data_IF_888017776099
#
_entry.id   IF_888017776099
#
_cell.length_a   1.000
_cell.length_b   1.000
_cell.length_c   1.000
_cell.angle_alpha   90.00
_cell.angle_beta   90.00
_cell.angle_gamma   90.00
#
_symmetry.space_group_name_H-M   'P 1'
#
loop_
_entity.id
_entity.type
_entity.pdbx_description
1 polymer ?
#
# COMPACT_ATOMS: atom_id res chain seq x y z
N UNK A 1 -5.43 35.11 7.36
CA UNK A 1 -4.62 34.41 7.34
C UNK A 1 -2.82 34.15 7.11
N UNK A 2 -2.05 33.29 7.50
CA UNK A 2 -0.91 33.07 7.54
C UNK A 2 0.20 32.84 6.25
N UNK A 3 0.46 33.75 5.29
CA UNK A 3 0.90 33.14 3.81
C UNK A 3 1.20 31.73 3.86
N UNK A 4 1.60 31.34 4.77
CA UNK A 4 2.46 30.09 4.79
C UNK A 4 1.84 28.61 5.35
N UNK A 5 0.37 29.24 5.53
CA UNK A 5 -0.38 27.83 5.54
C UNK A 5 -0.96 26.81 4.58
N UNK A 6 -0.69 25.38 4.72
CA UNK A 6 -0.96 24.44 3.58
C UNK A 6 -2.25 23.83 3.88
N UNK A 7 -3.14 23.83 2.90
CA UNK A 7 -4.31 22.87 3.04
C UNK A 7 -4.02 21.97 4.13
N UNK A 8 -5.59 21.84 4.29
CA UNK A 8 -5.86 20.54 5.47
C UNK A 8 -5.60 19.39 4.72
N UNK A 9 -5.23 18.69 5.51
CA UNK A 9 -4.59 16.98 5.38
C UNK A 9 -3.59 17.00 4.37
N UNK A 10 -2.84 17.97 4.05
CA UNK A 10 -1.35 18.22 3.38
C UNK A 10 -0.55 18.97 4.41
N UNK A 11 1.02 18.13 4.64
CA UNK A 11 1.25 18.46 5.08
C UNK A 11 3.12 18.18 4.78
N UNK A 12 4.17 19.17 5.20
CA UNK A 12 5.99 18.93 4.66
C UNK A 12 6.17 17.92 5.64
N UNK A 13 6.29 16.46 4.46
CA UNK A 13 7.97 15.95 5.26
C UNK A 13 9.29 16.38 5.77
N UNK A 14 9.17 16.13 7.16
CA UNK A 14 10.36 17.00 7.66
C UNK A 14 11.37 15.90 7.37
N UNK A 15 12.98 16.61 7.53
CA UNK A 15 14.32 15.64 7.12
C UNK A 15 14.35 14.26 7.61
N UNK A 16 14.11 14.28 8.91
CA UNK A 16 14.19 12.71 9.51
C UNK A 16 13.07 11.96 9.17
N UNK A 17 11.83 11.99 9.15
CA UNK A 17 10.98 11.18 8.71
C UNK A 17 11.15 11.27 6.87
N UNK A 18 11.49 12.77 5.85
CA UNK A 18 11.69 12.43 4.98
C UNK A 18 12.79 10.82 4.15
N UNK A 19 13.78 11.07 5.14
CA UNK A 19 14.64 10.46 4.87
C UNK A 19 14.34 9.04 5.21
N UNK A 20 13.46 8.70 6.37
CA UNK A 20 12.82 7.20 6.72
C UNK A 20 12.29 6.16 5.52
N UNK A 21 10.67 7.89 5.21
CA UNK A 21 10.30 7.51 3.79
C UNK A 21 10.90 7.08 2.49
N UNK A 22 11.97 7.66 2.19
CA UNK A 22 12.92 7.44 1.36
C UNK A 22 13.57 6.32 1.49
N UNK A 23 14.02 5.13 2.53
CA UNK A 23 14.72 4.36 2.41
C UNK A 23 13.87 3.20 2.48
N UNK A 24 12.95 3.70 3.15
CA UNK A 24 11.32 2.57 2.92
C UNK A 24 11.30 2.49 1.22
N UNK A 25 10.92 3.68 0.80
CA UNK A 25 10.89 3.44 -0.81
C UNK A 25 11.80 2.74 -1.55
N UNK A 26 13.25 2.92 -1.18
CA UNK A 26 13.93 2.11 -2.34
C UNK A 26 13.91 0.56 -1.60
N UNK A 27 13.99 0.19 -0.31
CA UNK A 27 13.56 -1.34 0.17
C UNK A 27 12.66 -1.52 -0.66
N UNK A 28 11.34 -1.56 -0.54
CA UNK A 28 10.15 -1.82 -1.56
C UNK A 28 10.23 -2.04 -2.31
N UNK A 29 11.25 -1.15 -3.07
CA UNK A 29 11.35 -1.27 -4.56
C UNK A 29 12.31 -2.29 -5.15
N UNK A 30 13.53 -2.35 -4.11
CA UNK A 30 14.60 -3.10 -4.34
C UNK A 30 13.99 -4.96 -4.07
N UNK A 31 12.90 -5.17 -3.13
CA UNK A 31 12.03 -5.89 -3.02
C UNK A 31 11.57 -6.70 -3.91
N UNK A 32 10.43 -5.61 -4.49
CA UNK A 32 9.62 -6.08 -5.47
C UNK A 32 10.99 -6.69 -7.29
N UNK A 33 12.05 -5.92 -7.02
CA UNK A 33 13.10 -6.45 -8.33
C UNK A 33 13.07 -7.73 -8.44
N UNK A 34 13.99 -8.37 -6.56
CA UNK A 34 13.82 -9.60 -6.42
C UNK A 34 12.88 -10.48 -6.62
N UNK A 35 11.61 -10.06 -6.78
CA UNK A 35 10.50 -10.83 -7.26
C UNK A 35 10.25 -11.00 -8.80
N UNK A 36 11.46 -9.97 -9.60
CA UNK A 36 11.15 -9.76 -11.14
C UNK A 36 10.40 -8.79 -11.34
N UNK A 37 9.54 -7.48 -10.52
CA UNK A 37 8.92 -6.64 -11.27
C UNK A 37 9.67 -5.67 -11.54
N UNK A 38 9.49 -5.27 -12.71
CA UNK A 38 9.69 -4.07 -13.52
C UNK A 38 8.94 -3.06 -13.13
N UNK A 39 9.82 -2.00 -12.60
CA UNK A 39 9.33 -0.47 -12.34
C UNK A 39 8.52 0.21 -13.42
N UNK A 40 7.75 1.30 -13.23
CA UNK A 40 6.55 1.56 -14.07
C UNK A 40 6.67 3.22 -13.62
N UNK A 41 6.68 4.04 -14.29
CA UNK A 41 6.42 5.51 -13.98
C UNK A 41 5.65 6.20 -14.33
N UNK A 42 4.17 5.77 -14.49
CA UNK A 42 3.04 6.89 -14.82
C UNK A 42 2.97 8.19 -14.85
N UNK A 43 2.92 9.27 -15.42
CA UNK A 43 2.86 10.70 -15.08
C UNK A 43 1.69 11.15 -14.31
N UNK A 44 1.88 11.85 -13.12
CA UNK A 44 0.67 12.49 -12.12
C UNK A 44 -0.45 12.64 -12.85
N UNK A 45 -0.47 13.79 -13.92
CA UNK A 45 -1.32 14.42 -14.79
C UNK A 45 -1.88 13.63 -15.78
N UNK A 46 -3.09 13.37 -16.28
CA UNK A 46 -3.46 13.26 -17.47
C UNK A 46 -4.85 13.57 -17.71
N UNK A 47 -5.37 13.58 -19.11
CA UNK A 47 -6.81 13.93 -19.28
C UNK A 47 -7.39 12.78 -18.63
N UNK A 48 -8.33 13.78 -18.34
CA UNK A 48 -9.42 13.43 -17.20
C UNK A 48 -10.43 12.11 -17.55
N UNK A 49 -10.45 12.37 -18.63
CA UNK A 49 -11.28 10.82 -19.56
C UNK A 49 -10.55 9.66 -19.43
N UNK A 50 -9.37 10.10 -19.92
CA UNK A 50 -8.15 8.81 -19.60
C UNK A 50 -7.84 8.35 -18.20
N UNK A 51 -7.98 8.93 -17.10
CA UNK A 51 -7.78 8.71 -15.89
C UNK A 51 -9.22 7.84 -15.48
N UNK A 52 -9.85 8.34 -15.62
CA UNK A 52 -11.17 7.67 -15.13
C UNK A 52 -11.99 7.00 -16.03
N UNK A 53 -11.40 6.30 -17.27
CA UNK A 53 -11.66 4.91 -17.67
C UNK A 53 -11.75 3.64 -16.55
N UNK A 54 -12.55 3.10 -16.46
CA UNK A 54 -12.83 1.83 -15.96
C UNK A 54 -12.55 2.14 -14.52
N UNK A 55 -12.64 3.45 -13.65
CA UNK A 55 -12.62 3.22 -11.95
C UNK A 55 -13.27 3.64 -10.93
N UNK A 56 -14.72 3.64 -11.92
CA UNK A 56 -16.05 3.71 -11.36
C UNK A 56 -15.86 5.58 -10.49
N UNK A 57 -17.11 5.60 -9.58
CA UNK A 57 -17.58 7.04 -9.19
C UNK A 57 -16.64 7.75 -8.02
N UNK A 58 -16.21 6.04 -7.20
CA UNK A 58 -15.17 6.23 -6.00
C UNK A 58 -14.29 7.18 -6.58
N UNK A 59 -13.53 6.84 -7.61
CA UNK A 59 -12.63 7.60 -7.83
C UNK A 59 -12.57 8.60 -8.60
N UNK A 60 -13.38 9.31 -9.50
CA UNK A 60 -14.28 10.21 -9.84
C UNK A 60 -13.90 11.44 -8.68
N UNK A 61 -14.88 11.21 -7.13
CA UNK A 61 -14.96 12.21 -6.40
C UNK A 61 -13.40 12.23 -6.04
N UNK A 62 -12.67 11.33 -5.55
CA UNK A 62 -11.48 11.77 -4.91
C UNK A 62 -10.12 12.40 -5.90
N UNK A 63 -10.47 12.22 -7.69
CA UNK A 63 -9.96 13.05 -8.42
C UNK A 63 -10.37 14.47 -8.18
N UNK A 64 -8.68 15.42 -8.18
CA UNK A 64 -8.34 16.52 -8.47
C UNK A 64 -8.66 16.72 -10.01
N UNK A 65 -9.55 17.76 -10.44
CA UNK A 65 -9.77 18.56 -11.68
C UNK A 65 -9.42 19.58 -12.01
N UNK A 66 -8.86 19.65 -13.30
CA UNK A 66 -8.02 21.14 -13.23
C UNK A 66 -8.73 21.10 -15.23
N UNK A 67 -8.20 22.36 -15.64
CA UNK A 67 -7.80 22.63 -17.26
C UNK A 67 -6.60 23.03 -17.26
N UNK A 68 -6.36 22.25 -18.77
CA UNK A 68 -5.46 22.25 -19.33
C UNK A 68 -4.84 23.80 -19.76
N UNK A 69 -4.17 24.55 -19.62
CA UNK A 69 -4.25 26.13 -20.38
C UNK A 69 -3.69 25.88 -21.78
N UNK A 70 -3.41 24.77 -22.51
CA UNK A 70 -2.60 24.90 -23.98
C UNK A 70 -3.46 24.21 -24.64
N UNK A 71 -4.28 22.97 -24.06
CA UNK A 71 -5.57 22.30 -24.92
C UNK A 71 -6.67 23.13 -24.68
N UNK A 72 -7.22 23.48 -23.15
CA UNK A 72 -8.42 23.80 -22.63
C UNK A 72 -9.47 22.49 -22.52
N UNK A 73 -8.44 21.34 -22.80
CA UNK A 73 -9.07 20.37 -22.28
C UNK A 73 -9.23 20.09 -20.51
N UNK A 74 -10.31 18.86 -19.71
CA UNK A 74 -9.96 18.73 -19.11
C UNK A 74 -9.15 17.40 -18.37
N UNK A 75 -8.11 17.84 -16.97
CA UNK A 75 -6.90 17.01 -16.62
C UNK A 75 -7.79 16.17 -15.04
N UNK A 76 -7.01 15.24 -14.82
CA UNK A 76 -7.30 15.02 -13.37
C UNK A 76 -5.82 14.79 -12.99
N UNK A 77 -5.61 14.81 -11.67
CA UNK A 77 -4.44 14.59 -10.73
C UNK A 77 -4.77 12.78 -10.47
N UNK A 78 -3.55 11.77 -10.44
CA UNK A 78 -4.13 10.70 -10.26
C UNK A 78 -4.26 10.58 -8.51
N UNK A 79 -5.47 9.68 -8.32
CA UNK A 79 -5.86 9.57 -7.18
C UNK A 79 -5.68 8.08 -6.61
N UNK A 80 -5.30 7.30 -7.84
CA UNK A 80 -4.92 5.96 -7.70
C UNK A 80 -3.87 5.61 -8.88
N UNK A 81 -2.74 4.86 -9.35
CA UNK A 81 -1.99 4.56 -10.20
C UNK A 81 -2.28 3.43 -10.46
N UNK A 82 -2.77 2.35 -9.92
CA UNK A 82 -3.03 1.04 -10.50
C UNK A 82 -3.81 1.18 -12.03
N UNK A 83 -4.77 2.14 -11.76
CA UNK A 83 -5.30 2.27 -13.71
C UNK A 83 -4.37 2.76 -14.45
N UNK A 84 -3.29 3.38 -14.33
CA UNK A 84 -2.46 3.50 -15.20
C UNK A 84 -1.61 2.64 -15.71
N UNK A 85 -1.15 1.62 -14.64
CA UNK A 85 -0.41 0.57 -15.04
C UNK A 85 -1.27 -0.43 -16.07
N UNK A 86 -2.03 -0.47 -15.15
CA UNK A 86 -3.02 -1.20 -16.16
C UNK A 86 -3.78 -0.95 -17.65
N UNK A 87 -2.84 0.36 -17.90
CA UNK A 87 -3.42 0.62 -19.01
C UNK A 87 -2.29 0.59 -20.13
N UNK A 88 -0.94 0.43 -19.23
CA UNK A 88 0.85 0.46 -19.43
C UNK A 88 0.70 -1.48 -19.62
N UNK A 89 0.37 -1.76 -19.30
CA UNK A 89 0.23 -3.06 -19.92
C UNK A 89 -1.11 -3.79 -21.15
N UNK A 90 -1.87 -2.88 -20.85
CA UNK A 90 -2.59 -3.13 -21.22
C UNK A 90 -2.29 -2.77 -23.34
N UNK A 91 -1.56 -1.32 -23.42
CA UNK A 91 -1.66 -0.56 -24.79
C UNK A 91 -0.27 -0.39 -25.05
N UNK A 92 0.69 0.15 -23.77
CA UNK A 92 2.32 0.17 -24.48
C UNK A 92 2.95 -1.40 -24.20
N UNK A 93 2.95 -2.20 -23.49
CA UNK A 93 3.82 -3.57 -23.34
C UNK A 93 3.12 -4.47 -24.27
N UNK A 94 2.16 -4.63 -23.97
CA UNK A 94 1.26 -5.79 -24.63
C UNK A 94 1.75 -7.30 -24.98
N UNK A 95 2.48 -7.64 -23.83
CA UNK A 95 3.15 -8.84 -23.66
C UNK A 95 2.25 -10.29 -23.60
N UNK A 96 2.05 -10.93 -24.71
CA UNK A 96 1.72 -12.37 -24.84
C UNK A 96 1.97 -13.01 -23.11
N UNK A 97 3.03 -13.23 -22.22
CA UNK A 97 3.26 -13.75 -21.54
C UNK A 97 2.71 -12.97 -20.21
N UNK A 98 2.73 -13.65 -18.97
CA UNK A 98 3.22 -13.09 -17.55
C UNK A 98 3.85 -11.50 -17.42
N UNK A 99 3.21 -10.73 -17.20
CA UNK A 99 4.08 -9.15 -16.69
C UNK A 99 3.56 -8.91 -15.39
N UNK A 100 4.92 -8.38 -14.89
CA UNK A 100 5.04 -8.24 -13.34
C UNK A 100 5.31 -6.62 -13.32
N UNK A 101 4.69 -5.88 -13.26
CA UNK A 101 5.06 -4.51 -13.27
C UNK A 101 4.81 -3.48 -11.62
N UNK A 102 5.90 -3.30 -10.70
CA UNK A 102 5.74 -2.20 -9.97
C UNK A 102 5.86 -0.77 -9.90
N UNK A 103 5.13 0.43 -9.15
CA UNK A 103 5.44 1.42 -9.56
C UNK A 103 5.50 2.25 -7.52
N UNK A 104 6.01 3.41 -7.60
CA UNK A 104 6.33 4.46 -6.46
C UNK A 104 5.89 6.03 -7.02
N UNK A 105 4.95 6.44 -6.05
CA UNK A 105 4.99 7.67 -6.48
C UNK A 105 3.62 8.41 -5.83
N UNK A 106 3.71 9.58 -5.52
CA UNK A 106 2.42 10.03 -5.20
C UNK A 106 1.02 9.77 -5.31
N UNK A 107 0.15 9.94 -4.93
CA UNK A 107 -0.93 10.31 -5.25
C UNK A 107 -2.09 11.68 -4.47
N UNK A 108 -3.10 12.07 -5.66
CA UNK A 108 -3.63 13.02 -4.53
C UNK A 108 -4.94 12.99 -4.81
N UNK A 109 -5.83 13.13 -3.10
CA UNK A 109 -7.16 12.99 -2.72
C UNK A 109 -7.82 13.93 -2.32
N UNK A 110 -8.97 14.61 -3.30
CA UNK A 110 -9.80 15.81 -2.80
C UNK A 110 -9.85 16.01 -1.63
N UNK A 111 -10.32 14.65 -0.70
CA UNK A 111 -11.25 14.17 0.11
C UNK A 111 -9.54 13.21 1.16
N UNK A 112 -9.54 13.45 2.61
CA UNK A 112 -8.75 12.10 3.20
C UNK A 112 -9.81 10.97 3.21
N UNK A 113 -9.28 9.52 2.92
CA UNK A 113 -10.27 8.40 2.96
C UNK A 113 -10.62 8.59 4.57
N UNK A 114 -10.06 8.61 5.59
CA UNK A 114 -10.34 8.95 6.71
C UNK A 114 -9.85 10.03 8.03
N UNK A 115 -10.52 9.85 8.92
CA UNK A 115 -10.07 11.44 9.89
C UNK A 115 -8.65 11.02 9.82
N UNK A 116 -7.87 11.70 9.72
CA UNK A 116 -6.01 12.15 10.20
C UNK A 116 -5.60 11.05 8.88
N UNK A 117 -5.87 11.09 7.62
CA UNK A 117 -5.18 10.27 6.97
C UNK A 117 -5.16 11.47 6.06
N UNK A 118 -3.29 11.61 5.30
CA UNK A 118 -2.81 12.71 4.24
C UNK A 118 -3.98 12.45 3.59
N UNK A 119 -3.82 13.78 2.67
CA UNK A 119 -4.51 14.08 0.93
C UNK A 119 -3.48 14.14 -0.06
N UNK A 120 -2.20 13.42 0.50
CA UNK A 120 -0.87 13.29 -0.62
C UNK A 120 0.01 11.68 -0.11
N UNK A 121 -0.85 10.51 0.24
CA UNK A 121 -0.69 9.46 0.04
C UNK A 121 0.93 9.48 -0.76
N UNK A 122 1.58 8.54 -0.56
CA UNK A 122 3.12 7.82 -1.65
C UNK A 122 2.59 6.46 -1.72
N UNK A 123 2.01 6.20 -3.11
CA UNK A 123 2.26 4.63 -2.78
C UNK A 123 2.72 4.14 -3.54
N UNK A 124 3.13 2.83 -2.85
CA UNK A 124 4.11 1.61 -3.57
C UNK A 124 2.43 0.47 -4.10
N UNK A 125 2.91 0.02 -4.91
CA UNK A 125 2.22 -1.16 -5.84
C UNK A 125 2.63 -1.71 -6.59
N UNK A 126 2.11 -3.32 -6.71
CA UNK A 126 2.96 -4.13 -7.48
C UNK A 126 1.63 -5.32 -8.00
N UNK A 127 1.73 -5.09 -9.17
CA UNK A 127 0.90 -6.06 -10.53
C UNK A 127 0.84 -6.95 -11.08
N UNK A 128 0.34 -8.25 -11.16
CA UNK A 128 0.85 -9.43 -12.00
C UNK A 128 -0.31 -9.22 -13.18
N UNK A 129 0.07 -9.72 -14.36
CA UNK A 129 -0.71 -9.53 -15.68
C UNK A 129 -0.93 -10.63 -16.16
N UNK A 130 -1.93 -11.60 -16.54
CA UNK A 130 -1.74 -13.02 -17.56
C UNK A 130 -1.69 -13.79 -16.92
N UNK A 131 -1.73 -14.32 -15.51
CA UNK A 131 -2.08 -15.47 -14.82
C UNK A 131 -3.28 -15.68 -14.19
N UNK A 132 -4.22 -16.87 -14.46
CA UNK A 132 -5.44 -16.74 -14.07
C UNK A 132 -5.75 -17.75 -12.49
N UNK A 133 -4.16 -18.36 -12.08
CA UNK A 133 -4.24 -19.49 -11.19
C UNK A 133 -3.84 -18.69 -9.88
N UNK A 134 -4.12 -18.99 -8.96
CA UNK A 134 -3.89 -19.34 -7.51
C UNK A 134 -2.49 -17.97 -7.50
N UNK A 135 -1.91 -18.50 -7.71
CA UNK A 135 -0.43 -18.40 -7.37
C UNK A 135 0.20 -17.16 -7.89
N UNK A 136 -0.30 -16.45 -8.17
CA UNK A 136 -0.66 -15.16 -9.00
C UNK A 136 -1.20 -14.16 -7.40
N UNK A 137 -1.80 -14.34 -7.31
CA UNK A 137 -2.43 -14.08 -5.51
C UNK A 137 -1.90 -14.74 -4.35
N UNK A 138 -1.33 -15.38 -4.63
CA UNK A 138 -0.06 -16.17 -3.17
C UNK A 138 0.99 -14.89 -3.34
N UNK A 139 1.27 -15.18 -4.77
CA UNK A 139 2.36 -14.26 -4.57
C UNK A 139 3.05 -12.50 -4.83
N UNK A 140 1.57 -11.98 -4.88
CA UNK A 140 1.31 -10.49 -4.27
C UNK A 140 1.17 -10.27 -2.58
N UNK A 141 0.31 -11.56 -2.24
CA UNK A 141 0.13 -11.46 -0.76
C UNK A 141 1.39 -11.51 0.00
N UNK A 142 2.59 -12.75 -0.52
CA UNK A 142 4.18 -12.97 -0.11
C UNK A 142 5.06 -11.64 -0.61
N UNK A 143 4.86 -10.66 -1.56
CA UNK A 143 5.57 -9.53 -1.75
C UNK A 143 5.23 -8.59 -0.42
N UNK A 144 4.01 -8.93 -0.62
CA UNK A 144 3.23 -7.63 0.50
C UNK A 144 3.60 -7.81 1.64
N UNK A 145 3.86 -8.68 2.06
CA UNK A 145 4.52 -9.13 3.63
C UNK A 145 6.03 -8.65 3.77
N UNK A 146 6.32 -9.22 2.50
CA UNK A 146 8.13 -9.54 2.55
C UNK A 146 8.40 -7.78 2.55
N UNK A 147 7.61 -6.53 1.75
CA UNK A 147 7.85 -5.48 1.63
C UNK A 147 7.48 -4.97 3.17
N UNK A 148 6.61 -5.14 4.02
CA UNK A 148 6.06 -4.77 5.46
C UNK A 148 7.45 -5.68 6.10
N UNK A 149 8.16 -6.75 6.02
CA UNK A 149 9.24 -7.53 6.78
C UNK A 149 10.82 -6.10 6.62
N UNK A 150 10.88 -6.28 5.35
CA UNK A 150 11.83 -4.96 5.01
C UNK A 150 11.55 -3.91 5.59
N UNK A 151 10.84 -3.31 5.64
CA UNK A 151 10.33 -2.30 6.70
C UNK A 151 10.47 -2.48 8.10
N UNK A 152 10.50 -3.62 8.47
CA UNK A 152 10.53 -3.62 9.97
C UNK A 152 9.61 -3.27 10.60
N UNK A 153 8.47 -3.65 10.21
CA UNK A 153 6.72 -4.20 10.42
C UNK A 153 6.95 -5.38 11.02
N UNK A 154 6.55 -5.15 12.76
CA UNK A 154 6.39 -6.51 13.60
C UNK A 154 4.56 -6.63 13.60
N UNK A 155 4.67 -8.26 14.02
CA UNK A 155 3.00 -8.39 14.27
C UNK A 155 2.06 -8.85 13.47
N UNK A 156 2.40 -8.68 11.95
CA UNK A 156 1.44 -8.26 10.79
C UNK A 156 0.79 -9.51 10.83
N UNK A 157 -0.60 -9.25 10.38
CA UNK A 157 -2.35 -10.23 10.44
C UNK A 157 -2.37 -9.82 8.74
N UNK A 158 -2.79 -10.98 8.31
CA UNK A 158 -3.43 -11.13 6.80
C UNK A 158 -5.54 -11.90 7.25
N UNK A 159 -6.24 -10.59 6.21
CA UNK A 159 -7.21 -11.09 6.81
C UNK A 159 -7.80 -11.21 4.85
N UNK A 160 -8.45 -12.31 4.96
CA UNK A 160 -8.39 -12.91 3.40
C UNK A 160 -10.53 -12.55 3.04
N UNK A 161 -10.64 -12.39 1.84
CA UNK A 161 -11.76 -12.57 1.89
C UNK A 161 -12.04 -12.75 0.16
N UNK A 162 -13.11 -13.07 -0.36
CA UNK A 162 -13.40 -12.79 -1.75
C UNK A 162 -14.81 -12.91 -2.03
N UNK A 163 -14.68 -11.95 -3.20
CA UNK A 163 -15.93 -11.05 -3.56
C UNK A 163 -17.26 -12.09 -4.34
N UNK A 164 -16.41 -13.30 -4.73
CA UNK A 164 -17.43 -14.21 -5.62
C UNK A 164 -18.40 -15.04 -4.80
N UNK A 165 -18.02 -14.86 -3.02
CA UNK A 165 -18.91 -15.32 -2.39
C UNK A 165 -20.84 -14.69 -2.21
N UNK A 166 -20.81 -13.22 -2.02
CA UNK A 166 -21.47 -12.39 -2.60
C UNK A 166 -22.26 -12.89 -3.64
N UNK A 167 -21.31 -12.30 -4.63
CA UNK A 167 -21.97 -12.78 -6.36
C UNK A 167 -22.29 -13.92 -6.49
N UNK A 168 -22.17 -15.12 -5.72
CA UNK A 168 -22.83 -16.35 -5.90
C UNK A 168 -23.99 -15.75 -5.17
N UNK A 169 -24.45 -15.69 -4.10
CA UNK A 169 -25.34 -15.35 -3.34
C UNK A 169 -26.73 -14.69 -3.96
N UNK A 170 -25.78 -13.64 -5.07
CA UNK A 170 -27.00 -12.74 -5.58
C UNK A 170 -27.10 -13.30 -6.94
N UNK A 171 -26.78 -14.11 -7.41
CA UNK A 171 -26.87 -14.96 -8.87
C UNK A 171 -28.21 -14.92 -8.95
N UNK A 172 -28.92 -14.30 -10.09
CA UNK A 172 -30.07 -14.66 -10.47
C UNK A 172 -31.38 -13.25 -9.88
N UNK A 173 -30.72 -12.64 -8.70
CA UNK A 173 -31.31 -12.15 -7.99
C UNK A 173 -31.32 -10.24 -8.62
N UNK A 174 -32.87 -10.23 -9.09
CA UNK A 174 -32.54 -8.67 -9.80
C UNK A 174 -32.25 -7.58 -8.87
N UNK A 175 -30.90 -7.68 -8.96
CA UNK A 175 -30.52 -5.97 -7.91
C UNK A 175 -29.72 -4.84 -9.05
N UNK A 176 -30.26 -3.94 -8.75
CA UNK A 176 -29.62 -2.75 -9.27
C UNK A 176 -28.15 -2.26 -8.75
N UNK A 177 -28.19 -1.58 -8.93
CA UNK A 177 -26.69 -0.51 -8.73
C UNK A 177 -26.58 0.31 -7.49
N UNK A 178 -27.92 0.66 -6.92
CA UNK A 178 -28.26 1.53 -6.07
C UNK A 178 -28.48 0.33 -4.52
N UNK A 179 -29.32 -0.74 -5.17
CA UNK A 179 -29.33 -1.83 -3.89
C UNK A 179 -28.09 -2.48 -4.13
N UNK A 180 -27.71 -3.01 -4.57
CA UNK A 180 -26.12 -3.56 -4.89
C UNK A 180 -25.09 -2.89 -3.53
N UNK A 181 -25.17 -1.38 -3.93
CA UNK A 181 -24.36 -0.29 -2.74
C UNK A 181 -24.93 -0.35 -1.61
N UNK A 182 -26.28 -0.67 -1.29
CA UNK A 182 -26.90 -0.18 -0.04
C UNK A 182 -26.54 -1.97 0.68
N UNK A 183 -26.77 -2.94 0.08
CA UNK A 183 -26.25 -4.60 0.47
C UNK A 183 -24.67 -4.16 0.78
N UNK A 184 -24.07 -3.95 -0.15
CA UNK A 184 -22.24 -3.51 0.44
C UNK A 184 -22.35 -2.82 1.74
N UNK A 185 -22.50 -1.62 1.79
CA UNK A 185 -23.00 -0.80 3.19
C UNK A 185 -23.46 -1.74 4.33
N UNK A 186 -24.52 -2.29 4.42
CA UNK A 186 -24.83 -2.80 5.38
C UNK A 186 -24.04 -3.91 5.81
N UNK A 187 -23.42 -4.86 4.99
CA UNK A 187 -22.60 -5.94 5.08
C UNK A 187 -21.20 -5.34 6.00
N UNK A 188 -20.66 -4.41 5.18
CA UNK A 188 -19.35 -3.93 5.66
C UNK A 188 -19.93 -3.41 7.02
N UNK A 189 -21.06 -2.93 7.50
CA UNK A 189 -21.36 -2.20 8.85
C UNK A 189 -21.97 -3.42 9.39
N UNK A 190 -21.87 -4.34 9.39
CA UNK A 190 -22.74 -5.64 10.00
C UNK A 190 -24.00 -5.68 10.68
N UNK A 191 -24.86 -4.63 9.78
CA UNK A 191 -25.56 -4.29 9.65
C UNK A 191 -27.13 -5.55 9.49
N UNK A 192 -27.39 -6.50 10.43
CA UNK A 192 -28.61 -7.28 10.28
C UNK A 192 -29.80 -6.90 10.16
N UNK A 193 -30.22 -5.78 10.53
CA UNK A 193 -31.84 -4.99 10.82
C UNK A 193 -31.73 -4.39 9.15
N UNK A 194 -30.98 -3.43 8.27
CA UNK A 194 -30.61 -3.52 7.09
C UNK A 194 -30.63 -4.17 6.25
N UNK A 195 -29.64 -5.16 6.22
CA UNK A 195 -29.26 -6.01 5.56
C UNK A 195 -30.41 -7.04 5.33
N UNK A 196 -31.79 -7.91 6.51
CA UNK A 196 -32.77 -7.90 6.72
C UNK A 196 -33.79 -7.23 5.43
N UNK A 197 -33.76 -6.36 5.45
CA UNK A 197 -34.72 -5.27 5.33
C UNK A 197 -34.52 -5.40 3.56
N UNK A 198 -33.74 -4.88 3.17
CA UNK A 198 -33.19 -5.09 1.49
C UNK A 198 -32.98 -6.15 0.81
N UNK A 199 -32.78 -7.39 1.49
CA UNK A 199 -33.46 -8.79 1.02
C UNK A 199 -34.47 -9.41 1.52
N UNK A 200 -35.35 -9.00 1.59
CA UNK A 200 -36.75 -9.25 2.17
C UNK A 200 -37.98 -9.79 1.35
N UNK A 201 -37.22 -9.43 -0.19
CA UNK A 201 -37.86 -10.22 -1.27
C UNK A 201 -37.15 -11.33 -1.96
N UNK A 202 -35.93 -10.99 -1.71
CA UNK A 202 -34.79 -12.21 -2.48
C UNK A 202 -35.10 -13.89 -1.79
N UNK A 203 -34.83 -14.46 -3.21
CA UNK A 203 -35.05 -16.12 -2.57
C UNK A 203 -34.12 -15.91 -1.41
N UNK A 204 -35.30 -17.51 -0.60
CA UNK A 204 -34.87 -17.59 0.68
C UNK A 204 -33.39 -17.99 1.03
N UNK A 205 -32.73 -18.59 0.14
CA UNK A 205 -31.21 -19.30 -0.13
C UNK A 205 -30.07 -18.09 -0.17
N UNK A 206 -30.60 -16.91 -0.96
CA UNK A 206 -29.47 -15.62 -1.03
C UNK A 206 -30.14 -14.83 0.51
N UNK A 207 -31.00 -14.66 0.55
CA UNK A 207 -31.07 -13.67 1.65
C UNK A 207 -30.62 -14.45 3.18
N UNK A 208 -30.80 -16.05 3.40
CA UNK A 208 -30.04 -16.83 4.74
C UNK A 208 -28.85 -16.57 4.40
N UNK A 209 -28.05 -16.62 3.55
CA UNK A 209 -26.81 -16.92 3.29
C UNK A 209 -26.05 -15.12 3.01
N UNK A 210 -26.84 -14.20 2.74
CA UNK A 210 -26.05 -12.81 2.87
C UNK A 210 -26.29 -13.05 4.85
N UNK A 211 -27.31 -13.10 5.36
CA UNK A 211 -27.39 -12.47 6.78
C UNK A 211 -26.16 -13.89 7.35
N UNK A 212 -25.98 -15.13 7.14
CA UNK A 212 -25.51 -15.63 7.61
C UNK A 212 -23.63 -15.38 7.78
N UNK A 213 -23.22 -14.35 6.39
CA UNK A 213 -21.90 -13.99 6.21
C UNK A 213 -21.81 -12.44 7.27
N UNK A 214 -22.56 -12.37 8.28
CA UNK A 214 -22.36 -11.15 9.01
C UNK A 214 -21.71 -11.79 10.35
N UNK A 215 -21.93 -13.03 10.40
CA UNK A 215 -20.98 -14.05 11.67
C UNK A 215 -19.63 -14.85 10.88
N UNK A 216 -19.75 -14.76 9.53
CA UNK A 216 -18.93 -15.37 9.40
C UNK A 216 -17.39 -14.68 9.39
N UNK A 217 -16.87 -14.56 10.15
CA UNK A 217 -15.28 -13.28 10.43
C UNK A 217 -14.55 -14.42 12.02
N UNK A 218 -13.28 -14.63 11.65
CA UNK A 218 -12.48 -15.29 12.38
C UNK A 218 -11.39 -16.10 11.67
N UNK A 219 -10.97 -17.36 12.71
CA UNK A 219 -10.02 -17.83 11.90
C UNK A 219 -10.21 -19.20 11.02
N UNK A 220 -9.48 -20.27 10.66
CA UNK A 220 -9.81 -21.00 9.76
C UNK A 220 -11.29 -22.02 9.50
N UNK A 221 -11.68 -21.76 10.83
CA UNK A 221 -13.01 -22.71 11.18
C UNK A 221 -14.16 -21.76 10.47
N UNK A 222 -14.28 -20.58 10.21
CA UNK A 222 -15.47 -20.15 9.84
C UNK A 222 -15.80 -20.41 7.96
N UNK A 223 -14.52 -21.20 7.58
CA UNK A 223 -14.77 -21.77 6.04
C UNK A 223 -15.08 -22.78 5.90
N UNK A 224 -14.77 -23.67 7.14
CA UNK A 224 -16.45 -24.95 7.53
C UNK A 224 -17.25 -24.48 7.65
N UNK A 225 -17.48 -23.21 8.83
CA UNK A 225 -19.04 -23.16 8.72
C UNK A 225 -19.80 -22.38 7.61
N UNK A 226 -19.22 -21.57 6.99
CA UNK A 226 -19.74 -21.26 5.70
C UNK A 226 -19.53 -21.96 4.70
N UNK A 227 -18.84 -23.42 4.50
CA UNK A 227 -19.53 -24.47 3.64
C UNK A 227 -20.54 -25.03 4.39
N UNK A 228 -20.95 -25.53 5.19
CA UNK A 228 -22.06 -25.84 5.55
C UNK A 228 -23.13 -24.94 5.66
N UNK A 229 -23.16 -23.62 5.51
CA UNK A 229 -24.45 -22.99 5.80
C UNK A 229 -24.90 -22.35 4.28
N UNK A 230 -23.69 -22.26 3.54
CA UNK A 230 -23.91 -21.98 2.30
C UNK A 230 -23.62 -23.39 1.27
N UNK A 231 -24.13 -24.12 1.45
CA UNK A 231 -23.77 -25.50 0.90
C UNK A 231 -24.64 -25.51 -0.42
N UNK A 232 -25.68 -24.98 -0.26
CA UNK A 232 -26.56 -24.80 -1.34
C UNK A 232 -26.04 -23.92 -2.39
N UNK A 233 -25.31 -22.69 -2.43
CA UNK A 233 -25.21 -21.81 -3.26
C UNK A 233 -23.69 -22.27 -4.03
N UNK A 234 -24.52 -22.27 -5.43
CA UNK A 234 -23.24 -22.73 -6.38
C UNK A 234 -22.12 -22.00 -6.70
N UNK A 235 -20.86 -22.73 -6.56
CA UNK A 235 -19.55 -22.11 -7.06
C UNK A 235 -18.44 -21.62 -5.48
N UNK A 236 -19.91 -21.45 -4.25
CA UNK A 236 -18.91 -21.19 -3.31
C UNK A 236 -17.96 -21.99 -2.41
N UNK A 237 -18.32 -23.55 -2.55
CA UNK A 237 -17.20 -24.50 -2.03
C UNK A 237 -16.01 -24.08 -3.17
N UNK A 238 -15.72 -23.81 -3.96
CA UNK A 238 -14.77 -23.73 -4.82
C UNK A 238 -13.80 -22.55 -4.16
N UNK A 239 -14.36 -21.56 -4.16
CA UNK A 239 -14.24 -19.89 -3.34
C UNK A 239 -13.56 -20.51 -2.08
N UNK A 240 -13.86 -21.05 -0.98
CA UNK A 240 -13.69 -21.38 0.03
C UNK A 240 -12.52 -22.46 -0.35
N UNK A 241 -12.40 -23.46 -0.88
CA UNK A 241 -11.34 -23.73 -0.98
C UNK A 241 -10.16 -23.64 -1.30
N UNK A 242 -10.13 -22.35 -2.73
CA UNK A 242 -9.19 -21.16 -2.90
C UNK A 242 -8.82 -20.55 -1.67
N UNK A 243 -9.52 -20.17 -0.74
CA UNK A 243 -8.81 -19.51 0.22
C UNK A 243 -8.20 -20.40 1.62
N UNK A 244 -8.77 -21.51 1.39
CA UNK A 244 -8.34 -22.50 2.58
C UNK A 244 -6.88 -22.84 1.98
N UNK A 245 -6.71 -22.99 0.02
CA UNK A 245 -5.25 -22.88 0.03
C UNK A 245 -4.34 -21.93 -0.05
N UNK A 246 -4.91 -20.60 -0.22
CA UNK A 246 -3.75 -19.29 -0.01
C UNK A 246 -3.52 -19.33 1.72
N UNK A 247 -4.63 -19.82 2.35
CA UNK A 247 -4.16 -19.51 3.66
C UNK A 247 -3.10 -20.21 4.02
N UNK A 248 -3.39 -21.71 3.61
CA UNK A 248 -2.47 -23.04 4.12
C UNK A 248 -1.02 -22.43 3.36
N UNK A 249 -0.66 -21.38 2.78
CA UNK A 249 0.60 -21.08 2.08
C UNK A 249 1.17 -19.83 2.37
N UNK A 250 0.30 -19.20 3.05
CA UNK A 250 0.83 -18.05 3.83
C UNK A 250 1.49 -18.26 5.39
N UNK A 251 2.50 -18.20 5.62
CA UNK A 251 3.34 -18.43 6.74
C UNK A 251 4.10 -17.66 7.35
N UNK A 252 4.34 -17.73 9.46
CA UNK A 252 4.44 -17.07 9.66
C UNK A 252 3.99 -15.48 10.15
N UNK A 253 2.45 -15.25 10.00
CA UNK A 253 1.83 -14.30 9.89
C UNK A 253 0.19 -14.95 10.25
N UNK A 254 -0.44 -14.32 11.03
CA UNK A 254 -1.92 -14.72 11.58
C UNK A 254 -2.72 -14.17 9.96
N UNK A 255 -3.49 -16.10 9.64
CA UNK A 255 -4.29 -15.19 8.91
C UNK A 255 -5.85 -15.32 9.58
N UNK A 256 -6.84 -14.48 8.84
CA UNK A 256 -7.77 -14.59 9.09
C UNK A 256 -8.74 -14.70 8.11
N UNK A 257 -10.19 -14.50 8.17
CA UNK A 257 -10.89 -14.16 7.10
C UNK A 257 -12.32 -13.57 7.73
N UNK A 258 -13.34 -12.60 6.44
CA UNK A 258 -13.83 -11.84 6.97
C UNK A 258 -14.88 -12.03 5.79
N UNK A 259 -15.89 -13.45 5.41
CA UNK A 259 -16.20 -13.26 4.27
C UNK A 259 -17.59 -12.68 3.93
N UNK A 260 -18.01 -11.17 4.78
CA UNK A 260 -18.77 -10.27 4.34
C UNK A 260 -17.76 -9.19 3.82
N UNK A 261 -16.49 -8.88 3.90
CA UNK A 261 -15.95 -7.76 3.62
C UNK A 261 -15.66 -7.46 2.13
N UNK A 262 -16.67 -6.88 1.64
CA UNK A 262 -16.78 -6.29 0.28
C UNK A 262 -16.17 -4.31 -0.04
N UNK A 263 -15.09 -4.45 0.27
CA UNK A 263 -14.11 -3.08 0.64
C UNK A 263 -13.86 -2.97 -1.01
N UNK A 264 -13.87 -2.25 -1.90
CA UNK A 264 -13.70 -1.97 -3.04
C UNK A 264 -14.04 -3.62 -3.94
N UNK A 265 -15.69 -3.52 -3.64
CA UNK A 265 -16.25 -4.81 -4.65
C UNK A 265 -16.55 -4.88 -6.01
N UNK A 266 -16.58 -3.20 -6.44
CA UNK A 266 -16.13 -3.17 -7.72
C UNK A 266 -15.09 -2.72 -8.83
N UNK A 267 -14.13 -3.03 -8.05
CA UNK A 267 -12.68 -3.28 -8.62
C UNK A 267 -12.46 -4.88 -8.64
N UNK A 268 -12.39 -5.21 -7.42
CA UNK A 268 -12.18 -6.69 -7.10
C UNK A 268 -13.19 -7.70 -7.98
N UNK A 269 -12.32 -8.44 -8.94
CA UNK A 269 -13.15 -9.58 -9.38
C UNK A 269 -12.54 -11.51 -8.55
N UNK A 270 -12.30 -11.22 -7.93
CA UNK A 270 -12.44 -12.73 -7.30
C UNK A 270 -11.39 -12.49 -5.45
N UNK A 271 -10.15 -13.08 -4.84
CA UNK A 271 -9.96 -13.05 -3.93
C UNK A 271 -9.55 -11.54 -3.56
N UNK A 272 -9.37 -10.89 -2.49
CA UNK A 272 -9.08 -9.63 -2.29
C UNK A 272 -7.98 -10.31 -0.59
N UNK A 273 -7.49 -9.57 0.10
CA UNK A 273 -6.54 -9.56 1.50
C UNK A 273 -6.85 -7.91 1.60
N UNK A 274 -5.96 -7.80 2.71
CA UNK A 274 -5.54 -6.75 3.81
C UNK A 274 -4.59 -6.98 4.86
N UNK A 275 -3.65 -6.48 5.35
CA UNK A 275 -3.02 -6.68 5.78
C UNK A 275 -2.43 -5.75 7.29
N UNK A 276 -2.88 -6.03 8.44
CA UNK A 276 -3.11 -5.08 9.50
C UNK A 276 -1.43 -5.15 10.41
N UNK A 277 -1.15 -4.31 11.15
CA UNK A 277 -0.11 -3.98 12.47
C UNK A 277 -0.25 -2.89 13.11
N UNK A 278 -0.25 -3.71 14.89
CA UNK A 278 -0.24 -3.37 15.30
C UNK A 278 0.19 -1.63 16.07
N UNK A 279 -0.33 -0.56 16.24
CA UNK A 279 -0.12 1.07 15.85
C UNK A 279 -1.16 1.59 15.16
N UNK A 280 -1.16 1.01 13.31
CA UNK A 280 -1.74 1.16 12.48
C UNK A 280 -3.06 1.05 12.80
N UNK A 281 -4.05 2.65 12.29
CA UNK A 281 -5.14 2.97 12.47
C UNK A 281 -6.38 1.98 11.57
N UNK A 282 -5.51 1.41 10.61
CA UNK A 282 -6.37 0.83 9.11
C UNK A 282 -5.30 -0.46 8.89
N UNK A 283 -5.95 -0.61 7.54
CA UNK A 283 -4.72 -2.11 6.98
C UNK A 283 -3.92 -1.38 6.16
N UNK A 284 -2.47 -1.56 6.35
CA UNK A 284 -1.09 -1.25 6.13
C UNK A 284 -1.02 -1.90 4.21
N UNK A 285 -1.45 -2.87 4.11
CA UNK A 285 -1.70 -3.07 2.61
C UNK A 285 -3.32 -3.26 1.99
N UNK A 286 -3.65 -2.99 0.74
CA UNK A 286 -4.85 -3.68 0.55
C UNK A 286 -4.18 -4.45 -0.67
N UNK A 287 -4.93 -5.36 -1.36
CA UNK A 287 -4.86 -6.11 -2.47
C UNK A 287 -5.71 -7.24 -2.60
N UNK A 288 -5.55 -7.96 -3.88
CA UNK A 288 -6.34 -9.19 -4.54
C UNK A 288 -6.85 -9.27 -6.03
N UNK A 289 -7.46 -9.90 -6.69
CA UNK A 289 -7.90 -9.79 -7.85
C UNK A 289 -8.56 -9.24 -8.80
N UNK A 290 -8.45 -8.48 -9.97
CA UNK A 290 -9.27 -7.55 -10.59
C UNK A 290 -9.18 -7.69 -12.55
N UNK A 291 -9.46 -8.84 -12.60
CA UNK A 291 -9.85 -9.15 -14.06
C UNK A 291 -9.77 -8.47 -15.19
N UNK A 292 -10.93 -7.46 -14.81
CA UNK A 292 -11.99 -6.33 -15.49
C UNK A 292 -11.54 -5.93 -15.94
N UNK A 293 -10.44 -5.09 -15.13
CA UNK A 293 -9.44 -3.43 -14.98
C UNK A 293 -9.38 -3.83 -16.59
N UNK A 294 -8.21 -3.93 -16.94
CA UNK A 294 -7.81 -4.15 -18.72
C UNK A 294 -8.52 -4.37 -19.39
N UNK A 295 -10.09 -4.60 -19.67
CA UNK A 295 -11.22 -4.89 -20.29
C UNK A 295 -11.36 -3.47 -21.04
N UNK A 296 -11.45 -2.39 -19.86
CA UNK A 296 -11.39 -0.81 -21.22
C UNK A 296 -10.94 -0.31 -21.36
N UNK A 297 -8.91 -0.94 -21.41
CA UNK A 297 -8.67 -0.58 -22.37
C UNK A 297 -8.20 -1.64 -23.42
N UNK A 298 -9.49 -2.53 -24.01
CA UNK A 298 -9.49 -3.12 -24.57
C UNK A 298 -9.10 -4.63 -25.02
N UNK A 299 -8.03 -4.91 -24.08
CA UNK A 299 -7.16 -6.05 -23.46
C UNK A 299 -7.92 -6.55 -21.84
N UNK A 300 -8.72 -7.83 -22.06
CA UNK A 300 -8.77 -8.51 -20.82
C UNK A 300 -8.14 -9.54 -20.20
N UNK A 301 -7.53 -9.18 -19.25
CA UNK A 301 -6.87 -9.99 -18.37
C UNK A 301 -6.73 -10.15 -17.30
N UNK A 302 -6.44 -11.67 -16.66
CA UNK A 302 -6.25 -11.66 -15.05
C UNK A 302 -5.39 -10.71 -14.31
N UNK A 303 -5.58 -10.02 -13.89
CA UNK A 303 -4.76 -9.72 -12.74
C UNK A 303 -5.13 -9.68 -10.95
N UNK A 304 -4.02 -9.53 -10.74
CA UNK A 304 -3.56 -9.75 -9.27
C UNK A 304 -3.02 -8.73 -8.53
N UNK A 305 -2.98 -7.69 -7.35
CA UNK A 305 -1.72 -7.13 -6.94
C UNK A 305 -2.27 -6.42 -6.11
N UNK A 306 -1.59 -5.50 -5.33
CA UNK A 306 -1.48 -4.68 -4.10
C UNK A 306 -0.96 -3.23 -4.09
N UNK A 307 -1.94 -2.34 -3.16
CA UNK A 307 -1.01 -1.04 -2.91
C UNK A 307 -0.51 -1.09 -1.42
N UNK A 308 0.03 -0.42 -1.21
CA UNK A 308 0.41 0.17 0.05
C UNK A 308 0.67 1.82 0.23
N UNK A 309 0.27 2.55 1.32
CA UNK A 309 0.67 4.41 1.23
C UNK A 309 2.14 3.84 2.03
N UNK A 310 3.55 4.62 1.90
CA UNK A 310 4.96 4.40 2.34
C UNK A 310 4.70 5.14 3.56
N UNK A 311 4.07 6.45 3.36
CA UNK A 311 3.78 7.46 5.05
C UNK A 311 3.29 6.64 5.77
N UNK A 312 2.29 5.95 5.61
CA UNK A 312 1.08 5.30 6.95
C UNK A 312 2.22 3.95 7.08
N UNK A 313 3.12 3.30 6.58
CA UNK A 313 3.97 2.15 6.80
C UNK A 313 5.23 3.09 7.89
N UNK A 314 5.67 4.64 7.03
CA UNK A 314 6.43 4.74 8.31
C UNK A 314 6.02 5.65 9.56
N UNK A 315 4.80 5.25 9.92
CA UNK A 315 4.38 5.32 10.89
C UNK A 315 4.60 4.45 12.16
N UNK A 316 4.44 3.24 11.37
CA UNK A 316 4.88 1.40 12.38
C UNK A 316 5.75 1.25 12.23
N UNK A 317 6.61 1.45 11.23
CA UNK A 317 8.10 1.44 10.75
C UNK A 317 9.13 1.47 11.76
N UNK A 318 10.05 1.21 12.58
CA UNK A 318 11.14 2.09 13.32
C UNK A 318 11.68 2.57 12.60
N UNK A 319 12.23 3.69 13.20
CA UNK A 319 13.30 4.74 12.39
C UNK A 319 14.38 4.19 13.13
N UNK A 320 15.38 4.16 11.99
CA UNK A 320 16.54 3.22 12.42
C UNK A 320 17.30 4.93 12.03
N UNK A 321 17.68 5.68 12.99
CA UNK A 321 19.45 7.12 12.74
C UNK A 321 20.10 6.43 12.45
N UNK A 322 20.54 6.58 11.03
CA UNK A 322 21.83 6.12 10.55
C UNK A 322 22.63 6.86 10.95
N UNK A 323 23.64 6.36 12.05
CA UNK A 323 24.72 6.83 12.68
C UNK A 323 25.66 7.79 11.53
N UNK A 324 26.21 8.98 11.80
CA UNK A 324 27.20 9.27 11.03
C UNK A 324 28.30 9.50 11.89
N UNK A 325 29.65 10.08 10.98
CA UNK A 325 30.70 11.05 11.30
C UNK A 325 31.12 12.21 11.62
N UNK A 326 31.38 13.08 12.46
CA UNK A 326 31.62 14.18 13.17
C UNK A 326 33.15 14.59 12.40
N UNK A 327 33.37 15.64 11.19
CA UNK A 327 34.48 15.74 10.98
C UNK A 327 34.54 17.00 11.11
N UNK A 328 35.80 17.86 11.40
CA UNK A 328 36.65 19.04 11.49
C UNK A 328 36.60 19.46 10.20
N UNK A 329 36.09 20.38 10.41
CA UNK A 329 36.45 21.83 8.72
C UNK A 329 37.65 21.73 8.76
N UNK A 330 38.90 21.72 7.81
CA UNK A 330 39.85 21.48 7.43
C UNK A 330 40.27 21.68 6.23
N UNK A 331 41.33 22.62 6.31
CA UNK A 331 41.86 23.10 4.91
C UNK A 331 43.08 21.80 4.19
N UNK A 332 43.59 20.97 5.03
CA UNK A 332 44.39 20.34 4.56
C UNK A 332 43.84 19.34 3.55
N UNK A 333 44.99 18.94 2.40
CA UNK A 333 44.60 17.38 1.61
C UNK A 333 43.94 16.31 2.42
N UNK A 334 45.14 16.12 3.26
CA UNK A 334 44.83 14.88 4.08
C UNK A 334 43.52 14.83 4.56
N UNK A 335 42.53 15.64 5.29
CA UNK A 335 41.49 15.88 5.95
C UNK A 335 40.66 15.09 4.53
N UNK A 336 40.46 16.31 3.35
CA UNK A 336 39.90 15.94 2.64
C UNK A 336 39.96 14.66 1.72
N UNK A 337 40.72 14.30 1.67
CA UNK A 337 41.53 12.96 1.25
C UNK A 337 40.70 11.71 2.51
N UNK A 338 40.64 11.70 3.71
CA UNK A 338 39.80 10.71 4.46
C UNK A 338 39.00 10.88 4.52
N UNK A 339 38.09 12.50 4.66
CA UNK A 339 36.64 12.34 4.40
C UNK A 339 36.20 11.99 2.76
N UNK A 340 36.65 12.04 2.02
CA UNK A 340 36.18 11.42 0.79
C UNK A 340 36.46 9.80 0.84
N UNK A 341 37.53 9.05 1.15
CA UNK A 341 37.21 8.15 1.49
C UNK A 341 36.21 7.50 2.12
N UNK A 342 36.03 8.22 3.32
CA UNK A 342 34.32 7.57 4.32
C UNK A 342 33.36 7.60 3.15
N UNK A 343 33.54 8.76 2.39
CA UNK A 343 31.94 8.86 1.64
C UNK A 343 32.02 8.03 0.71
N UNK A 344 33.26 7.45 -0.47
CA UNK A 344 32.97 6.80 -0.84
C UNK A 344 32.45 5.14 -0.71
N UNK A 345 32.95 4.47 0.61
CA UNK A 345 32.50 3.88 1.01
C UNK A 345 31.35 3.49 1.70
N UNK A 346 30.14 5.17 1.46
CA UNK A 346 28.65 4.97 1.99
C UNK A 346 28.89 5.72 3.58
N UNK A 347 29.89 5.96 4.04
CA UNK A 347 29.81 6.65 5.14
C UNK A 347 29.08 8.07 5.31
N UNK A 348 28.27 8.22 6.21
CA UNK A 348 28.06 9.96 6.18
C UNK A 348 28.82 10.59 7.63
N UNK A 349 29.77 11.50 6.50
CA UNK A 349 30.43 12.58 6.95
C UNK A 349 29.72 13.86 7.04
N UNK A 350 29.89 14.57 8.12
CA UNK A 350 29.31 15.85 8.50
C UNK A 350 30.44 16.27 8.98
N UNK A 351 30.94 17.65 8.14
CA UNK A 351 31.72 18.54 8.77
C UNK A 351 31.69 19.75 9.40
N UNK A 352 31.94 19.91 10.36
CA UNK A 352 31.45 21.32 11.09
C UNK A 352 32.42 22.49 10.94
N UNK A 353 31.37 22.87 10.38
CA UNK A 353 31.75 24.17 10.48
C UNK A 353 32.25 25.70 10.73
N UNK A 354 33.58 26.22 11.52
CA UNK A 354 33.91 27.18 12.02
C UNK A 354 32.49 28.21 12.53
N UNK A 355 32.89 27.69 13.87
CA UNK A 355 31.73 28.99 14.44
C UNK A 355 30.45 28.20 14.81
N UNK A 356 30.58 26.57 14.61
CA UNK A 356 28.88 25.95 14.73
C UNK A 356 29.08 24.72 15.38
N UNK A 357 30.71 24.97 16.40
CA UNK A 357 30.68 23.51 16.95
C UNK A 357 30.09 22.81 17.94
N UNK A 358 29.10 23.53 18.37
CA UNK A 358 27.80 23.21 19.61
C UNK A 358 26.56 23.11 18.89
N UNK A 359 26.59 22.98 17.88
CA UNK A 359 25.11 23.30 17.31
C UNK A 359 24.90 21.44 17.37
N UNK A 360 23.84 21.20 17.20
CA UNK A 360 22.86 19.87 17.10
C UNK A 360 22.40 19.53 15.96
N UNK A 361 23.41 18.75 15.24
CA UNK A 361 22.92 18.20 13.78
C UNK A 361 21.70 17.64 14.01
N UNK A 362 21.14 16.86 13.40
CA UNK A 362 19.23 16.35 12.80
C UNK A 362 20.18 14.80 12.57
N UNK A 363 21.69 15.03 12.07
CA UNK A 363 22.28 13.61 12.27
C UNK A 363 23.20 13.29 13.42
N UNK A 364 22.44 12.13 13.87
CA UNK A 364 23.16 11.77 15.35
C UNK A 364 24.52 11.04 15.34
N UNK A 365 26.08 11.94 15.17
CA UNK A 365 26.82 11.50 15.13
C UNK A 365 27.51 10.91 16.47
N UNK A 366 27.55 9.43 16.04
CA UNK A 366 27.98 8.59 16.77
C UNK A 366 29.87 8.43 17.16
N UNK A 367 30.26 8.88 16.29
CA UNK A 367 31.71 8.49 15.93
C UNK A 367 32.27 10.13 15.37
N UNK A 368 33.78 10.37 15.70
CA UNK A 368 34.47 11.38 15.14
C UNK A 368 36.07 10.81 14.49
N UNK A 369 35.89 12.09 13.20
CA UNK A 369 37.26 12.39 12.41
C UNK A 369 38.23 12.91 13.33
N UNK A 370 39.57 12.30 13.71
CA UNK A 370 40.35 12.66 14.33
C UNK A 370 41.87 12.65 13.92
N UNK A 371 42.56 13.44 14.53
CA UNK A 371 43.61 13.27 13.93
C UNK A 371 44.64 12.53 15.05
N UNK A 372 44.84 11.44 14.88
CA UNK A 372 46.07 11.15 15.96
C UNK A 372 47.77 10.75 15.06
N UNK A 373 48.02 10.78 15.79
CA UNK A 373 49.85 10.60 15.13
C UNK A 373 50.26 11.70 13.55
N UNK A 374 49.25 12.41 13.20
CA UNK A 374 49.31 12.59 11.64
C UNK A 374 48.44 11.49 10.82
N UNK A 375 47.62 10.49 11.47
CA UNK A 375 46.90 10.01 10.41
C UNK A 375 45.30 10.05 10.84
N UNK A 376 44.52 10.32 10.12
CA UNK A 376 43.00 10.58 10.28
C UNK A 376 42.19 8.79 10.63
N UNK A 377 42.05 8.92 11.87
CA UNK A 377 41.24 7.70 12.21
C UNK A 377 40.25 8.23 12.75
N UNK A 378 38.87 7.08 12.39
CA UNK A 378 37.22 7.69 12.99
C UNK A 378 37.33 6.63 14.42
N UNK A 379 36.64 7.35 15.31
CA UNK A 379 36.17 6.74 17.00
C UNK A 379 34.99 7.42 17.07
N UNK A 380 34.98 6.46 17.96
CA UNK A 380 33.50 6.39 19.13
C UNK A 380 33.33 7.77 19.98
N UNK A 381 32.71 8.70 19.45
CA UNK A 381 31.96 9.71 20.87
C UNK A 381 32.04 9.29 22.16
N UNK A 382 32.40 9.65 22.50
CA UNK A 382 32.11 9.11 24.30
C UNK A 382 31.11 9.47 24.75
N UNK A 383 29.75 8.62 24.85
CA UNK A 383 28.21 9.56 25.22
C UNK A 383 28.88 10.13 26.40
N UNK A 384 28.86 11.50 26.54
CA UNK A 384 28.79 12.42 27.77
C UNK A 384 27.42 12.30 28.85
N UNK A 385 27.73 12.05 30.07
CA UNK A 385 26.34 11.33 30.96
C UNK A 385 24.99 12.88 31.08
N UNK A 386 25.26 13.60 30.14
CA UNK A 386 24.42 14.48 30.10
C UNK A 386 22.88 14.69 28.70
N UNK A 387 22.54 13.39 28.34
CA UNK A 387 21.78 13.30 27.58
C UNK A 387 20.60 12.64 27.54
N UNK A 388 20.57 12.01 28.87
CA UNK A 388 19.17 11.84 29.58
C UNK A 388 18.28 11.65 29.96
N UNK A 389 17.81 13.41 29.49
CA UNK A 389 16.78 13.91 30.06
C UNK A 389 15.90 14.71 29.01
N UNK A 390 15.63 14.10 27.76
CA UNK A 390 14.20 14.06 27.09
C UNK A 390 13.75 12.90 26.69
N UNK A 391 12.81 12.13 27.41
CA UNK A 391 11.74 11.45 26.88
C UNK A 391 10.42 12.20 26.88
#
# INVERSE_FOLDING_TARGET
MSAWVLPDHIADVLPSEARHIEELRRGLLDTARCYGYELVMPPLLEHLESLLTGTGEALDLQTFKLVDQLSGRSLGLRADTTPQVARIDAHLLNRKGVTRLCYCGPVVHTRPDRPHATREPLQFGAEIYGHAGLEADLEAVQLSLDCLRVANVQDTSVDLADVRIVRSLLAGVPVDAPLLQSIHTALANKDASELAFLSRDFPVASREGLLALLQMYGDEEVLVEAEKALQRTPGVREVLLNLKWLASRVQGVRVSFDLADLRGYAYYSGMRFAIYAPGASDALVRGGRYDEVGAVFGRNRPAAGFSLDIKQVSVVSPRVLKAAIRAPWGDSEDVHAAIAALRSCGETVVCVLPGHESEVDEFHCDRELVSVSGQWIVQAIEATDNELGLR
#
